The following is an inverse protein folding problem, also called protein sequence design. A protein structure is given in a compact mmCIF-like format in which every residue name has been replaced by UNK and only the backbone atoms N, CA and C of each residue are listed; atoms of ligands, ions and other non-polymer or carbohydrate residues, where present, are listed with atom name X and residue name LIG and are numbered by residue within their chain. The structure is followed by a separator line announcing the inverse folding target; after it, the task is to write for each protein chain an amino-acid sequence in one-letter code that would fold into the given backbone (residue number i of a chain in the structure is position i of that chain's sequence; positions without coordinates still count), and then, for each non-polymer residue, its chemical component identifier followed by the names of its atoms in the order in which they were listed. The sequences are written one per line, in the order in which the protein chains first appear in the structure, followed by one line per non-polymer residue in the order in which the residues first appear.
data_IF_782345466884
#
_entry.id   IF_782345466884
#
_cell.length_a   1.000
_cell.length_b   1.000
_cell.length_c   1.000
_cell.angle_alpha   90.00
_cell.angle_beta   90.00
_cell.angle_gamma   90.00
#
_symmetry.space_group_name_H-M   'P 1'
#
loop_
_entity.id
_entity.type
_entity.pdbx_description
1 polymer ?
#
# COMPACT_ATOMS: atom_id res chain seq x y z
N UNK A 1 -95.39 -77.36 -22.46
CA UNK A 1 -94.77 -76.12 -22.99
C UNK A 1 -94.09 -75.42 -21.77
N UNK A 2 -94.70 -75.67 -20.46
CA UNK A 2 -93.80 -75.02 -18.96
C UNK A 2 -92.62 -76.15 -19.33
N UNK A 3 -92.38 -77.68 -19.20
CA UNK A 3 -91.06 -78.34 -19.05
C UNK A 3 -89.91 -78.28 -20.07
N UNK A 4 -90.12 -77.74 -20.63
CA UNK A 4 -89.48 -77.63 -22.14
C UNK A 4 -88.62 -76.14 -21.90
N UNK A 5 -89.63 -75.18 -20.86
CA UNK A 5 -88.57 -73.89 -20.35
C UNK A 5 -87.92 -73.91 -19.15
N UNK A 6 -88.29 -74.71 -18.62
CA UNK A 6 -87.85 -75.51 -17.33
C UNK A 6 -86.13 -75.61 -17.25
N UNK A 7 -86.25 -76.68 -18.68
CA UNK A 7 -84.92 -77.56 -18.89
C UNK A 7 -84.11 -76.14 -19.57
N UNK A 8 -84.36 -75.40 -20.46
CA UNK A 8 -84.28 -75.00 -20.91
C UNK A 8 -83.43 -73.35 -20.01
N UNK A 9 -83.91 -73.00 -18.99
CA UNK A 9 -83.76 -72.06 -17.57
C UNK A 9 -82.69 -73.19 -16.81
N UNK A 10 -82.53 -74.27 -16.56
CA UNK A 10 -81.43 -75.32 -15.64
C UNK A 10 -80.17 -75.39 -16.76
N UNK A 11 -80.11 -75.50 -18.14
CA UNK A 11 -79.44 -75.75 -18.83
C UNK A 11 -78.64 -74.64 -19.14
N UNK A 12 -79.46 -72.81 -19.10
CA UNK A 12 -79.35 -71.43 -18.92
C UNK A 12 -78.33 -71.48 -18.16
N UNK A 13 -78.86 -71.60 -16.85
CA UNK A 13 -78.15 -71.55 -15.59
C UNK A 13 -76.56 -71.98 -15.01
N UNK A 14 -76.70 -73.35 -15.91
CA UNK A 14 -75.55 -74.11 -15.61
C UNK A 14 -74.26 -73.84 -16.59
N UNK A 15 -74.73 -72.88 -17.64
CA UNK A 15 -73.57 -72.30 -18.79
C UNK A 15 -73.40 -71.14 -17.98
N UNK A 16 -74.00 -70.34 -17.45
CA UNK A 16 -73.88 -69.32 -15.97
C UNK A 16 -73.03 -69.52 -15.29
N UNK A 17 -73.11 -70.85 -14.98
CA UNK A 17 -72.28 -71.06 -13.41
C UNK A 17 -70.90 -71.50 -13.95
N UNK A 18 -70.84 -71.77 -15.07
CA UNK A 18 -69.86 -72.42 -15.69
C UNK A 18 -68.64 -71.39 -16.15
N UNK A 19 -69.14 -70.05 -16.89
CA UNK A 19 -69.27 -68.81 -17.39
C UNK A 19 -68.05 -68.09 -16.12
N UNK A 20 -68.78 -68.36 -15.28
CA UNK A 20 -68.28 -67.48 -13.71
C UNK A 20 -67.65 -68.02 -13.43
N UNK A 21 -67.42 -69.39 -13.01
CA UNK A 21 -66.00 -70.23 -12.77
C UNK A 21 -65.29 -70.12 -13.73
N UNK A 22 -65.20 -69.87 -15.03
CA UNK A 22 -64.01 -69.74 -16.24
C UNK A 22 -63.66 -68.47 -15.78
N UNK A 23 -64.74 -67.34 -15.59
CA UNK A 23 -64.08 -65.50 -15.40
C UNK A 23 -63.38 -65.81 -13.95
N UNK A 24 -64.20 -66.32 -12.88
CA UNK A 24 -63.40 -66.54 -11.68
C UNK A 24 -61.64 -66.95 -12.00
N UNK A 25 -61.81 -68.31 -12.23
CA UNK A 25 -60.65 -68.67 -12.69
C UNK A 25 -59.36 -67.52 -13.69
N UNK A 26 -59.84 -67.22 -14.32
CA UNK A 26 -59.65 -65.76 -15.17
C UNK A 26 -58.60 -64.43 -14.37
N UNK A 27 -59.88 -63.79 -13.77
CA UNK A 27 -59.17 -63.59 -12.49
C UNK A 27 -58.16 -63.47 -11.88
N UNK A 28 -58.47 -64.92 -10.49
CA UNK A 28 -57.72 -65.06 -9.95
C UNK A 28 -56.21 -65.05 -10.86
N UNK A 29 -56.09 -65.86 -11.93
CA UNK A 29 -54.94 -66.45 -12.61
C UNK A 29 -54.14 -64.56 -12.81
N UNK A 30 -54.86 -64.35 -13.22
CA UNK A 30 -54.22 -62.13 -13.42
C UNK A 30 -54.10 -61.45 -11.96
N UNK A 31 -54.96 -61.96 -10.89
CA UNK A 31 -54.11 -61.35 -9.24
C UNK A 31 -52.73 -61.71 -9.14
N UNK A 32 -52.61 -63.58 -9.61
CA UNK A 32 -51.73 -64.16 -9.05
C UNK A 32 -50.01 -63.74 -9.94
N UNK A 33 -50.27 -63.54 -11.16
CA UNK A 33 -49.86 -62.47 -12.04
C UNK A 33 -49.38 -61.11 -11.29
N UNK A 34 -50.14 -60.31 -11.07
CA UNK A 34 -49.92 -58.89 -10.80
C UNK A 34 -49.00 -58.77 -9.23
N UNK A 35 -49.63 -59.99 -8.32
CA UNK A 35 -48.69 -59.97 -7.37
C UNK A 35 -47.44 -60.51 -7.31
N UNK A 36 -47.30 -61.37 -8.42
CA UNK A 36 -45.56 -61.66 -8.61
C UNK A 36 -45.07 -60.72 -9.43
N UNK A 37 -45.54 -59.36 -10.33
CA UNK A 37 -45.29 -58.35 -10.75
C UNK A 37 -44.58 -57.14 -9.67
N UNK A 38 -45.66 -57.26 -8.69
CA UNK A 38 -45.60 -56.54 -7.78
C UNK A 38 -44.55 -56.96 -6.33
N UNK A 39 -44.53 -58.15 -6.46
CA UNK A 39 -42.94 -59.08 -5.64
C UNK A 39 -41.70 -58.50 -6.27
N UNK A 40 -41.56 -59.00 -7.48
CA UNK A 40 -40.29 -59.02 -8.13
C UNK A 40 -40.35 -56.92 -8.34
N UNK A 41 -40.64 -56.42 -8.82
CA UNK A 41 -40.35 -54.77 -8.70
C UNK A 41 -40.07 -54.81 -6.70
N UNK A 42 -40.54 -54.95 -6.08
CA UNK A 42 -40.32 -54.66 -4.92
C UNK A 42 -38.79 -55.38 -4.72
N UNK A 43 -38.70 -56.04 -4.34
CA UNK A 43 -37.63 -56.71 -4.68
C UNK A 43 -35.92 -56.22 -5.44
N UNK A 44 -36.44 -56.12 -6.62
CA UNK A 44 -35.34 -54.89 -7.25
C UNK A 44 -35.23 -53.41 -6.90
N UNK A 45 -36.23 -52.91 -6.28
CA UNK A 45 -36.52 -51.72 -5.61
C UNK A 45 -35.18 -51.72 -4.96
N UNK A 46 -35.92 -52.96 -3.63
CA UNK A 46 -34.67 -53.28 -2.50
C UNK A 46 -33.55 -53.44 -2.47
N UNK A 47 -33.01 -53.99 -4.03
CA UNK A 47 -31.68 -54.26 -4.24
C UNK A 47 -31.18 -53.02 -4.41
N UNK A 48 -31.78 -51.96 -5.31
CA UNK A 48 -31.36 -51.06 -5.97
C UNK A 48 -31.12 -49.91 -4.57
N UNK A 49 -31.72 -49.94 -3.66
CA UNK A 49 -31.70 -48.98 -2.61
C UNK A 49 -30.75 -49.23 -1.54
N UNK A 50 -30.15 -51.12 -1.47
CA UNK A 50 -29.42 -51.64 -0.43
C UNK A 50 -27.89 -51.20 -1.47
N UNK A 51 -27.71 -51.59 -2.93
CA UNK A 51 -26.60 -51.40 -3.43
C UNK A 51 -26.24 -49.59 -3.32
N UNK A 52 -27.29 -48.64 -3.53
CA UNK A 52 -27.07 -47.54 -3.54
C UNK A 52 -26.46 -47.05 -2.57
N UNK A 53 -27.01 -47.66 -1.63
CA UNK A 53 -27.13 -47.03 -0.11
C UNK A 53 -25.72 -47.23 0.32
N UNK A 54 -24.71 -48.62 0.19
CA UNK A 54 -23.55 -48.65 0.32
C UNK A 54 -22.62 -47.96 -0.85
N UNK A 55 -23.16 -47.74 -1.79
CA UNK A 55 -21.96 -47.10 -2.63
C UNK A 55 -22.06 -45.29 -2.01
N UNK A 56 -23.28 -44.73 -1.72
CA UNK A 56 -23.29 -43.73 -1.03
C UNK A 56 -22.92 -43.59 -0.10
N UNK A 57 -22.61 -44.90 1.22
CA UNK A 57 -22.31 -44.67 2.16
C UNK A 57 -20.32 -44.61 2.50
N UNK A 58 -19.88 -45.46 1.51
CA UNK A 58 -18.60 -45.45 1.24
C UNK A 58 -17.87 -44.62 0.50
N UNK A 59 -18.23 -44.24 -0.53
CA UNK A 59 -17.97 -42.66 -1.11
C UNK A 59 -18.50 -41.87 -0.33
N UNK A 60 -19.63 -41.96 0.39
CA UNK A 60 -19.46 -40.83 1.34
C UNK A 60 -18.28 -40.41 2.38
N UNK A 61 -18.19 -41.60 2.89
CA UNK A 61 -17.12 -41.74 4.31
C UNK A 61 -15.94 -41.57 3.87
N UNK A 62 -14.91 -41.67 2.31
CA UNK A 62 -14.33 -41.61 1.88
C UNK A 62 -13.91 -39.73 1.84
N UNK A 63 -14.81 -39.36 0.80
CA UNK A 63 -14.87 -37.59 0.65
C UNK A 63 -14.99 -36.90 1.52
N UNK A 64 -16.20 -37.37 3.26
CA UNK A 64 -15.72 -37.14 4.48
C UNK A 64 -14.67 -36.81 5.03
N UNK A 65 -13.65 -38.26 4.95
CA UNK A 65 -12.25 -38.30 5.41
C UNK A 65 -11.43 -37.35 4.53
N UNK A 66 -11.44 -37.02 2.92
CA UNK A 66 -10.74 -36.24 2.63
C UNK A 66 -11.13 -35.12 2.75
N UNK A 67 -12.30 -34.64 3.00
CA UNK A 67 -12.16 -33.16 3.17
C UNK A 67 -11.79 -33.14 4.98
N UNK A 68 -12.25 -33.84 5.60
CA UNK A 68 -11.47 -33.71 7.00
C UNK A 68 -9.79 -33.45 6.56
N UNK A 69 -9.01 -34.23 5.92
CA UNK A 69 -7.58 -34.19 5.60
C UNK A 69 -7.27 -32.55 5.16
N UNK A 70 -7.95 -32.63 3.92
CA UNK A 70 -8.04 -31.08 3.45
C UNK A 70 -7.96 -29.65 4.68
N UNK A 71 -8.99 -30.01 5.14
CA UNK A 71 -8.97 -28.92 6.40
C UNK A 71 -7.80 -28.71 7.36
N UNK A 72 -7.40 -30.01 8.02
CA UNK A 72 -6.59 -30.06 8.44
C UNK A 72 -5.33 -29.37 8.28
N UNK A 73 -5.05 -29.41 6.92
CA UNK A 73 -3.79 -29.14 6.20
C UNK A 73 -3.90 -27.58 6.02
N UNK A 74 -5.25 -27.11 5.72
CA UNK A 74 -5.59 -25.90 5.60
C UNK A 74 -5.48 -24.96 7.27
N UNK A 75 -6.11 -25.46 8.00
CA UNK A 75 -5.45 -25.59 9.12
C UNK A 75 -4.02 -25.04 9.57
N UNK A 76 -3.13 -26.52 9.53
CA UNK A 76 -2.01 -25.78 9.95
C UNK A 76 -1.10 -24.88 9.16
N UNK A 77 -1.78 -24.98 7.58
CA UNK A 77 -1.24 -23.86 6.64
C UNK A 77 -1.47 -22.38 7.47
N UNK A 78 -2.78 -22.31 7.94
CA UNK A 78 -2.97 -20.79 8.44
C UNK A 78 -2.06 -20.91 9.76
N UNK A 79 -2.38 -21.87 10.39
CA UNK A 79 -1.56 -21.22 11.70
C UNK A 79 -0.11 -21.64 11.60
N UNK A 80 0.55 -21.74 10.23
CA UNK A 80 2.41 -21.46 10.12
C UNK A 80 2.26 -20.55 9.71
N UNK A 81 1.24 -19.21 8.74
CA UNK A 81 0.85 -18.57 8.21
C UNK A 81 0.88 -17.20 9.28
N UNK A 82 -0.23 -17.60 10.28
CA UNK A 82 0.26 -16.74 11.39
C UNK A 82 1.47 -16.42 12.00
N UNK A 83 1.91 -17.81 12.60
CA UNK A 83 3.10 -17.24 13.34
C UNK A 83 4.37 -16.91 12.32
N UNK A 84 4.54 -16.83 11.23
CA UNK A 84 5.36 -16.10 10.43
C UNK A 84 4.51 -14.89 10.27
N UNK A 85 3.67 -14.49 10.57
CA UNK A 85 2.85 -13.09 10.70
C UNK A 85 3.38 -12.22 11.76
N UNK A 86 3.19 -13.17 13.25
CA UNK A 86 3.82 -12.52 14.19
C UNK A 86 5.18 -12.23 14.53
N UNK A 87 5.91 -13.07 13.65
CA UNK A 87 6.91 -13.07 13.79
C UNK A 87 7.87 -11.71 12.88
N UNK A 88 7.21 -11.49 11.82
CA UNK A 88 7.43 -10.54 10.45
C UNK A 88 7.07 -8.87 11.27
N UNK A 89 5.66 -9.00 12.51
CA UNK A 89 5.11 -7.64 12.75
C UNK A 89 6.67 -7.72 14.43
N UNK A 90 6.91 -8.59 14.66
CA UNK A 90 8.12 -8.26 15.68
C UNK A 90 9.22 -8.32 15.43
N UNK A 91 9.73 -8.26 14.17
CA UNK A 91 10.37 -7.78 13.73
C UNK A 91 10.63 -6.59 12.89
N UNK A 92 9.35 -5.94 12.60
CA UNK A 92 8.96 -4.50 11.93
C UNK A 92 8.67 -3.78 13.35
N UNK A 93 8.41 -4.40 14.28
CA UNK A 93 8.40 -3.47 15.78
C UNK A 93 10.05 -3.10 16.32
N UNK A 94 10.83 -3.98 16.05
CA UNK A 94 12.57 -4.17 16.88
C UNK A 94 13.15 -2.62 15.55
N UNK A 95 12.78 -2.96 14.08
CA UNK A 95 14.12 -2.34 13.22
C UNK A 95 13.01 -0.71 13.37
N UNK A 96 11.66 -0.68 13.81
CA UNK A 96 10.96 0.74 13.83
C UNK A 96 11.90 0.97 15.25
N UNK A 97 11.82 0.08 16.44
CA UNK A 97 12.75 0.92 17.51
C UNK A 97 13.78 1.05 17.22
N UNK A 98 14.84 0.81 16.17
CA UNK A 98 16.07 1.06 16.12
C UNK A 98 16.13 2.11 15.15
N UNK A 99 15.32 2.20 14.48
CA UNK A 99 15.24 3.63 13.15
C UNK A 99 15.19 4.90 14.35
N UNK A 100 14.21 4.94 15.59
CA UNK A 100 13.40 5.68 16.29
C UNK A 100 14.74 6.12 17.39
N UNK A 101 16.15 5.50 17.57
CA UNK A 101 16.50 5.15 18.46
C UNK A 101 18.04 6.27 17.60
N UNK A 102 18.17 5.99 15.78
CA UNK A 102 19.44 6.27 15.07
C UNK A 102 18.51 7.72 14.76
N UNK A 103 17.63 8.21 14.63
CA UNK A 103 16.61 9.03 13.86
C UNK A 103 16.90 10.19 15.18
N UNK A 104 16.63 10.16 16.50
CA UNK A 104 17.24 10.51 17.91
C UNK A 104 18.91 11.04 17.71
N UNK A 105 19.19 9.97 17.94
CA UNK A 105 20.88 10.21 17.90
C UNK A 105 21.49 10.92 16.96
N UNK A 106 20.77 10.81 15.74
CA UNK A 106 21.36 11.89 14.74
C UNK A 106 21.43 13.57 14.95
N UNK A 107 19.64 13.94 15.19
CA UNK A 107 19.17 14.68 16.01
C UNK A 107 20.13 15.65 17.07
N UNK A 108 20.45 14.94 17.83
CA UNK A 108 21.33 15.28 19.05
C UNK A 108 22.68 15.69 18.50
N UNK A 109 23.46 14.83 17.74
CA UNK A 109 24.19 15.35 16.81
C UNK A 109 24.25 16.35 16.10
N UNK A 110 23.30 16.68 15.52
CA UNK A 110 22.88 17.80 14.84
C UNK A 110 23.08 19.32 16.11
N UNK A 111 22.09 19.26 16.75
CA UNK A 111 21.97 20.11 18.01
C UNK A 111 23.25 20.15 18.35
N UNK A 112 24.09 19.75 18.23
CA UNK A 112 25.18 19.60 19.36
C UNK A 112 26.60 20.28 18.27
N UNK A 113 26.73 19.95 16.86
CA UNK A 113 27.47 20.64 15.98
C UNK A 113 26.90 22.07 16.00
N UNK A 114 25.48 22.17 15.59
CA UNK A 114 24.61 23.71 15.59
C UNK A 114 25.13 24.51 17.02
N UNK A 115 25.32 24.13 18.00
CA UNK A 115 25.75 25.02 18.69
C UNK A 115 27.47 25.35 19.22
N UNK A 116 27.89 24.05 18.70
CA UNK A 116 29.80 24.46 18.43
C UNK A 116 29.94 25.82 17.45
N UNK A 117 28.92 25.35 16.59
CA UNK A 117 29.01 26.33 15.31
C UNK A 117 28.30 27.81 15.62
N UNK A 118 27.61 27.65 17.03
CA UNK A 118 27.36 28.97 16.97
C UNK A 118 28.35 29.67 18.23
N UNK A 119 28.94 28.89 19.24
CA UNK A 119 29.92 29.13 20.00
C UNK A 119 31.50 29.67 19.19
N UNK A 120 31.32 28.69 18.48
CA UNK A 120 32.77 29.75 17.60
C UNK A 120 32.55 30.66 16.64
N UNK A 121 31.08 30.83 16.09
CA UNK A 121 31.30 31.69 15.39
C UNK A 121 31.10 33.46 16.34
N UNK A 122 30.38 33.07 17.34
CA UNK A 122 30.47 34.00 18.17
C UNK A 122 32.12 34.42 18.85
N UNK A 123 32.96 33.49 19.03
CA UNK A 123 34.36 33.66 19.14
C UNK A 123 34.96 34.31 17.97
N UNK A 124 34.66 34.27 16.59
CA UNK A 124 35.37 34.89 15.72
C UNK A 124 34.87 36.24 15.82
N UNK A 125 33.93 36.40 15.87
CA UNK A 125 32.82 37.89 15.53
C UNK A 125 33.52 38.84 17.04
N UNK A 126 33.61 38.17 18.11
CA UNK A 126 34.54 39.02 19.31
C UNK A 126 35.88 38.82 18.69
N UNK A 127 36.97 37.79 18.23
CA UNK A 127 38.17 38.44 17.80
C UNK A 127 38.49 39.82 16.74
N UNK A 128 37.39 38.96 15.50
CA UNK A 128 37.40 40.01 14.53
C UNK A 128 36.97 41.21 14.77
N UNK A 129 36.09 41.88 16.45
CA UNK A 129 36.09 42.93 16.82
C UNK A 129 37.05 43.53 17.06
N UNK A 130 37.82 43.04 18.21
CA UNK A 130 39.04 43.45 18.88
C UNK A 130 40.48 43.68 17.68
N UNK A 131 40.77 42.90 16.69
CA UNK A 131 41.55 43.12 15.96
C UNK A 131 41.06 44.40 14.98
N UNK A 132 39.49 44.63 14.14
CA UNK A 132 38.90 45.98 13.88
C UNK A 132 39.29 47.33 15.08
N UNK A 133 39.37 46.97 15.92
CA UNK A 133 39.32 47.79 17.17
C UNK A 133 40.85 48.57 17.37
N UNK A 134 42.06 47.21 16.86
CA UNK A 134 43.65 47.20 17.11
C UNK A 134 43.82 48.02 15.52
N UNK A 135 42.94 47.86 14.78
CA UNK A 135 43.54 48.28 13.37
C UNK A 135 43.18 49.58 13.24
N UNK A 136 41.68 50.42 13.60
CA UNK A 136 41.48 51.88 14.16
C UNK A 136 42.37 52.29 15.00
N UNK A 137 42.89 51.99 15.98
CA UNK A 137 44.21 52.55 16.93
C UNK A 137 45.25 52.90 16.04
N UNK A 138 45.98 51.76 15.01
CA UNK A 138 46.86 51.92 14.67
C UNK A 138 46.74 52.95 13.97
N UNK A 139 45.69 52.99 13.19
CA UNK A 139 45.82 53.90 11.80
C UNK A 139 45.42 55.50 12.57
N UNK A 140 44.86 55.35 14.05
CA UNK A 140 45.24 56.81 14.61
C UNK A 140 45.96 57.33 15.03
N UNK A 141 46.75 56.21 15.67
CA UNK A 141 48.37 56.98 15.80
C UNK A 141 49.24 57.07 14.82
N UNK A 142 49.42 56.07 13.54
CA UNK A 142 49.90 56.52 12.26
C UNK A 142 49.53 57.74 11.93
N UNK A 143 48.30 58.27 12.35
CA UNK A 143 47.53 59.74 11.58
C UNK A 143 48.24 60.87 12.24
N UNK A 144 48.60 60.28 13.45
CA UNK A 144 48.81 61.58 15.10
C UNK A 144 50.40 61.32 14.35
N UNK A 145 51.20 60.12 14.28
CA UNK A 145 53.08 60.39 13.97
C UNK A 145 52.79 61.14 12.79
N UNK A 146 52.16 60.84 11.25
CA UNK A 146 51.80 61.49 10.61
C UNK A 146 51.96 63.23 10.59
N UNK A 147 51.23 63.39 11.29
CA UNK A 147 50.44 64.88 11.64
C UNK A 147 51.60 65.53 12.33
N UNK A 148 52.33 65.14 13.29
CA UNK A 148 53.62 65.53 14.24
C UNK A 148 54.82 65.89 13.41
N UNK A 149 55.14 64.71 12.45
CA UNK A 149 55.96 64.51 11.45
C UNK A 149 55.98 66.22 10.89
N UNK A 150 54.77 65.91 10.43
CA UNK A 150 54.24 67.34 9.35
C UNK A 150 54.86 67.99 10.25
N UNK A 151 54.39 68.96 11.13
CA UNK A 151 54.10 70.05 12.15
C UNK A 151 55.78 69.76 12.50
N UNK A 152 56.30 69.13 12.57
CA UNK A 152 58.05 69.37 12.73
C UNK A 152 58.87 69.73 11.24
N UNK A 153 58.39 69.40 10.58
CA UNK A 153 59.25 69.70 8.80
C UNK A 153 59.17 70.82 9.02
N UNK A 154 57.72 71.29 8.93
CA UNK A 154 57.39 72.73 9.23
C UNK A 154 57.87 73.88 9.95
N UNK A 155 57.99 73.76 11.21
CA UNK A 155 59.11 73.99 12.34
C UNK A 155 60.52 74.45 11.97
N UNK A 156 60.66 73.11 11.03
CA UNK A 156 62.38 73.69 11.11
C UNK A 156 62.72 73.60 9.77
N UNK A 157 61.77 74.83 9.13
CA UNK A 157 61.88 75.15 7.80
C UNK A 157 61.37 76.72 7.64
N UNK A 158 62.76 77.30 8.56
CA UNK A 158 63.02 78.59 8.67
C UNK A 158 64.42 78.92 8.40
N UNK A 159 64.99 78.52 7.14
CA UNK A 159 65.77 78.93 6.54
C UNK A 159 66.34 78.74 5.19
N UNK A 160 66.14 79.91 4.26
CA UNK A 160 66.27 79.67 2.80
C UNK A 160 67.00 79.05 1.86
N UNK A 161 66.82 78.83 0.43
CA UNK A 161 67.91 77.91 -0.37
C UNK A 161 66.78 77.62 -1.22
N UNK A 162 66.51 78.62 -2.23
CA UNK A 162 66.15 78.69 -4.01
C UNK A 162 66.02 77.12 -4.57
N UNK A 163 65.18 77.04 -5.75
CA UNK A 163 65.19 75.36 -6.34
C UNK A 163 66.01 75.58 -7.71
N UNK A 164 66.90 74.60 -7.83
CA UNK A 164 67.36 74.31 -9.30
C UNK A 164 68.74 72.94 -9.16
N UNK A 165 67.78 72.03 -10.45
CA UNK A 165 69.17 71.41 -10.38
C UNK A 165 69.00 69.81 -10.53
N UNK A 166 68.45 69.27 -11.74
CA UNK A 166 67.78 68.06 -11.87
C UNK A 166 69.30 67.14 -11.76
N UNK A 167 69.12 65.31 -11.52
CA UNK A 167 68.89 64.72 -12.49
C UNK A 167 68.56 63.50 -13.37
N UNK A 168 67.88 63.51 -14.19
CA UNK A 168 67.55 62.04 -15.25
C UNK A 168 66.92 60.78 -14.13
N UNK A 169 65.82 60.70 -14.06
CA UNK A 169 65.76 59.20 -14.59
C UNK A 169 64.05 59.30 -14.83
N UNK A 170 64.45 58.44 -15.29
CA UNK A 170 63.32 57.92 -16.39
C UNK A 170 62.30 58.19 -16.44
N UNK A 171 61.69 58.52 -17.47
CA UNK A 171 60.13 58.63 -17.54
C UNK A 171 59.63 56.95 -17.87
N UNK A 172 59.34 56.63 -16.86
CA UNK A 172 58.43 55.23 -16.11
C UNK A 172 56.90 55.31 -15.93
N UNK A 173 56.43 55.80 -16.69
CA UNK A 173 54.43 55.80 -16.64
C UNK A 173 54.42 54.36 -16.20
N UNK A 174 54.56 53.45 -14.84
CA UNK A 174 53.85 52.37 -15.00
C UNK A 174 52.36 52.97 -15.37
N UNK A 175 52.23 52.83 -16.73
CA UNK A 175 50.70 52.17 -16.43
C UNK A 175 49.97 50.71 -15.81
N UNK A 176 48.76 50.73 -15.23
CA UNK A 176 48.55 49.80 -14.39
C UNK A 176 48.96 48.34 -14.96
N UNK A 177 49.48 47.65 -14.08
CA UNK A 177 49.33 46.21 -15.07
C UNK A 177 48.44 45.39 -15.67
N UNK A 178 47.84 45.37 -16.41
CA UNK A 178 46.82 44.67 -16.86
C UNK A 178 46.90 42.80 -16.19
N UNK A 179 47.07 43.42 -15.04
CA UNK A 179 46.79 42.04 -14.01
C UNK A 179 45.42 41.08 -14.18
N UNK A 180 45.58 40.14 -15.33
CA UNK A 180 44.19 39.49 -15.63
C UNK A 180 43.40 39.26 -14.41
N UNK A 181 42.65 39.84 -13.77
CA UNK A 181 41.38 39.05 -13.10
C UNK A 181 41.35 37.76 -12.99
N UNK A 182 41.53 37.09 -12.01
CA UNK A 182 41.58 35.65 -12.29
C UNK A 182 39.65 35.40 -12.32
N UNK A 183 39.47 35.02 -14.28
CA UNK A 183 38.15 34.59 -14.69
C UNK A 183 37.81 34.05 -13.70
N UNK A 184 36.97 34.54 -12.29
CA UNK A 184 36.06 33.66 -11.44
C UNK A 184 35.21 32.81 -12.48
N UNK A 185 35.40 31.68 -12.52
CA UNK A 185 34.51 30.95 -13.53
C UNK A 185 33.04 31.44 -12.11
N UNK A 186 32.28 32.16 -13.10
CA UNK A 186 30.66 32.09 -13.57
C UNK A 186 30.40 30.89 -13.76
N UNK A 187 30.19 29.99 -13.21
CA UNK A 187 30.13 28.64 -12.65
C UNK A 187 28.41 28.49 -12.70
N UNK A 188 28.17 28.85 -14.16
CA UNK A 188 26.27 28.00 -14.29
C UNK A 188 26.58 26.80 -13.41
N UNK A 189 25.66 27.27 -12.62
CA UNK A 189 25.07 25.89 -11.66
C UNK A 189 24.07 25.09 -12.43
N UNK A 190 24.83 24.20 -13.41
CA UNK A 190 24.09 22.84 -13.77
C UNK A 190 25.33 22.03 -13.55
N UNK A 191 25.33 21.28 -12.58
CA UNK A 191 25.75 19.97 -12.55
C UNK A 191 25.59 19.84 -10.87
N UNK A 192 24.82 17.97 -11.04
CA UNK A 192 25.04 17.92 -9.45
C UNK A 192 25.54 17.53 -8.31
N UNK A 193 25.59 18.25 -7.54
CA UNK A 193 25.98 17.81 -6.14
C UNK A 193 25.73 16.40 -5.73
N UNK A 194 26.25 15.55 -6.32
CA UNK A 194 26.46 14.00 -6.19
C UNK A 194 27.38 13.21 -6.00
N UNK A 195 28.83 13.59 -5.62
CA UNK A 195 30.16 13.36 -5.37
C UNK A 195 30.58 13.24 -3.83
N UNK A 196 30.60 12.26 -3.04
CA UNK A 196 31.20 13.10 -2.08
C UNK A 196 32.76 12.66 -1.92
N UNK A 197 33.42 13.86 -0.68
CA UNK A 197 34.71 14.22 -0.97
C UNK A 197 35.40 12.87 -0.25
N UNK A 198 34.92 11.88 -0.24
CA UNK A 198 35.74 10.77 0.69
C UNK A 198 35.33 9.05 -0.18
N UNK A 199 36.70 8.58 -0.52
CA UNK A 199 36.61 7.50 -1.00
C UNK A 199 36.14 6.41 -0.03
N UNK A 200 35.80 6.54 1.05
CA UNK A 200 35.35 5.22 2.13
C UNK A 200 34.10 5.48 2.40
N UNK A 201 33.31 6.54 1.42
CA UNK A 201 31.64 6.61 1.57
C UNK A 201 30.90 6.37 -0.11
N UNK A 202 32.12 6.00 -1.20
CA UNK A 202 31.50 5.09 -2.35
C UNK A 202 31.14 3.87 -2.12
N UNK A 203 31.26 3.15 -1.18
CA UNK A 203 30.73 1.97 -0.87
C UNK A 203 29.17 1.80 -0.54
N UNK A 204 29.12 2.48 0.42
CA UNK A 204 27.47 2.97 0.63
C UNK A 204 26.50 3.57 -0.67
N UNK A 205 27.06 4.34 -1.81
CA UNK A 205 25.91 5.11 -2.95
C UNK A 205 26.32 3.64 -3.72
N UNK A 206 27.30 2.80 -3.79
CA UNK A 206 27.11 1.78 -4.81
C UNK A 206 26.20 0.63 -4.68
N UNK A 207 25.61 0.55 -3.53
CA UNK A 207 24.89 -0.08 -2.89
C UNK A 207 23.40 0.18 -2.99
N UNK A 208 23.27 1.48 -3.51
CA UNK A 208 22.15 2.41 -3.96
C UNK A 208 21.46 2.06 -5.60
N UNK A 209 22.74 1.98 -5.84
CA UNK A 209 23.01 2.41 -8.02
C UNK A 209 22.58 1.52 -8.61
N UNK A 210 23.33 0.24 -8.13
CA UNK A 210 23.04 -1.07 -8.91
C UNK A 210 22.25 -2.57 -8.79
N UNK A 211 21.88 -1.94 -7.76
CA UNK A 211 20.18 -2.93 -6.90
C UNK A 211 18.86 -2.64 -8.34
N UNK A 212 19.04 -1.67 -8.71
CA UNK A 212 17.69 -1.16 -10.00
C UNK A 212 17.63 -1.98 -11.07
N UNK A 213 18.57 -3.04 -11.52
CA UNK A 213 18.49 -3.85 -12.78
C UNK A 213 18.25 -5.44 -12.36
N UNK A 214 17.21 -6.16 -12.83
CA UNK A 214 17.34 -7.63 -12.95
C UNK A 214 16.39 -8.18 -11.78
N UNK A 215 15.90 -7.55 -10.77
CA UNK A 215 14.61 -8.18 -10.37
C UNK A 215 13.02 -8.39 -11.56
N UNK A 216 12.93 -9.64 -11.78
CA UNK A 216 11.83 -9.89 -12.38
C UNK A 216 10.53 -9.27 -12.33
N UNK A 217 10.00 -8.25 -12.21
CA UNK A 217 8.88 -7.95 -11.64
C UNK A 217 8.02 -8.62 -13.25
N UNK A 218 7.07 -9.67 -12.28
CA UNK A 218 6.09 -10.17 -13.14
C UNK A 218 5.38 -8.99 -14.06
N UNK A 219 4.87 -9.42 -15.39
CA UNK A 219 3.63 -8.70 -15.90
C UNK A 219 2.83 -8.25 -15.25
N UNK A 220 2.77 -7.17 -14.42
CA UNK A 220 1.38 -6.88 -14.03
C UNK A 220 0.94 -6.42 -15.99
N UNK A 221 -0.20 -6.99 -16.06
CA UNK A 221 -1.21 -6.37 -17.55
C UNK A 221 -1.04 -4.99 -17.13
N UNK A 222 -0.56 -4.05 -18.63
CA UNK A 222 -0.91 -2.40 -18.45
C UNK A 222 -2.36 -2.34 -18.03
N UNK A 223 -2.49 -1.56 -16.85
CA UNK A 223 -3.85 -1.31 -16.20
C UNK A 223 -4.62 -0.59 -17.14
N UNK A 224 -5.79 -1.23 -18.01
CA UNK A 224 -6.75 -0.86 -19.41
C UNK A 224 -6.70 0.75 -19.47
N UNK A 225 -6.39 1.37 -20.44
CA UNK A 225 -6.14 2.90 -20.73
C UNK A 225 -7.95 3.33 -20.25
N UNK A 226 -7.81 4.37 -19.10
CA UNK A 226 -8.93 4.81 -18.81
C UNK A 226 -9.77 5.60 -19.94
N UNK A 227 -9.04 6.34 -20.88
CA UNK A 227 -9.56 7.12 -22.37
C UNK A 227 -10.81 6.85 -22.33
N UNK A 228 -10.96 5.23 -22.83
CA UNK A 228 -12.61 4.96 -23.31
C UNK A 228 -14.00 5.73 -22.22
N UNK A 229 -13.43 5.37 -20.95
CA UNK A 229 -14.02 6.31 -19.92
C UNK A 229 -14.34 7.61 -19.99
N UNK A 230 -13.33 8.72 -20.44
CA UNK A 230 -13.16 9.68 -20.39
C UNK A 230 -14.16 10.23 -21.70
N UNK A 231 -14.31 9.75 -22.86
CA UNK A 231 -14.83 9.85 -24.38
C UNK A 231 -15.78 9.74 -24.07
N UNK A 232 -16.59 8.91 -24.15
CA UNK A 232 -17.78 8.44 -23.16
C UNK A 232 -18.97 9.66 -22.21
N UNK A 233 -18.20 10.01 -21.47
CA UNK A 233 -18.83 11.35 -20.75
C UNK A 233 -18.52 13.11 -21.36
N UNK A 234 -17.39 12.68 -22.32
CA UNK A 234 -17.32 14.02 -23.13
C UNK A 234 -18.65 14.29 -24.16
N UNK A 235 -19.05 13.02 -24.85
CA UNK A 235 -19.85 13.49 -25.85
C UNK A 235 -21.37 13.69 -25.14
N UNK A 236 -21.75 14.12 -23.56
CA UNK A 236 -23.14 13.85 -23.50
C UNK A 236 -23.32 15.20 -22.77
N UNK A 237 -22.60 16.47 -22.52
CA UNK A 237 -22.28 17.07 -21.99
C UNK A 237 -22.51 18.61 -22.79
N UNK A 238 -23.25 18.53 -23.57
CA UNK A 238 -24.15 20.40 -24.04
C UNK A 238 -25.04 19.71 -24.09
N UNK A 239 -26.28 19.66 -23.36
CA UNK A 239 -27.66 20.19 -23.26
C UNK A 239 -27.71 20.91 -21.72
N UNK A 240 -27.58 22.21 -21.56
CA UNK A 240 -28.24 22.28 -20.34
C UNK A 240 -29.68 22.83 -20.59
N UNK A 241 -30.61 21.88 -19.93
CA UNK A 241 -32.15 22.37 -20.33
C UNK A 241 -33.33 21.78 -19.08
N UNK A 242 -33.30 22.41 -18.01
CA UNK A 242 -34.24 23.27 -17.38
C UNK A 242 -35.53 22.31 -16.84
N UNK A 243 -35.46 22.42 -15.08
CA UNK A 243 -36.50 22.47 -14.47
C UNK A 243 -37.50 21.15 -13.75
N UNK A 244 -36.71 20.54 -12.42
CA UNK A 244 -37.99 20.91 -11.34
C UNK A 244 -39.23 19.57 -11.36
N UNK A 245 -39.80 18.53 -10.41
CA UNK A 245 -39.03 18.00 -9.41
C UNK A 245 -40.11 16.45 -9.76
N UNK A 246 -39.15 15.30 -8.72
CA UNK A 246 -40.09 14.51 -7.98
C UNK A 246 -39.75 14.10 -6.28
N UNK A 247 -40.50 14.57 -5.56
CA UNK A 247 -40.53 14.80 -4.03
C UNK A 247 -40.44 13.58 -3.66
N UNK A 248 -39.20 13.50 -2.49
CA UNK A 248 -39.39 11.79 -1.88
C UNK A 248 -40.18 12.12 -0.64
N UNK A 249 -40.97 11.35 0.22
CA UNK A 249 -41.60 11.73 1.18
C UNK A 249 -41.13 10.99 2.47
N UNK A 250 -40.87 11.59 3.71
CA UNK A 250 -40.00 12.17 4.48
C UNK A 250 -40.53 10.26 5.31
N UNK A 251 -39.18 9.98 5.61
CA UNK A 251 -38.96 8.46 5.86
C UNK A 251 -39.15 8.66 7.98
N UNK A 252 -40.12 8.01 8.48
CA UNK A 252 -40.42 8.36 9.73
C UNK A 252 -39.28 7.90 9.94
N UNK A 253 -38.83 8.36 11.05
CA UNK A 253 -38.17 8.27 12.00
C UNK A 253 -38.71 7.73 13.34
N UNK A 254 -38.30 6.39 13.70
CA UNK A 254 -38.79 5.63 14.83
C UNK A 254 -37.71 5.10 15.75
N UNK A 255 -37.94 6.13 16.82
CA UNK A 255 -37.11 6.63 17.99
C UNK A 255 -37.42 5.72 18.92
N UNK A 256 -37.40 4.13 19.23
CA UNK A 256 -37.50 3.45 20.02
C UNK A 256 -37.02 3.55 21.65
N UNK A 257 -37.51 4.68 22.71
CA UNK A 257 -36.80 4.20 23.72
C UNK A 257 -36.80 2.91 24.60
N UNK A 258 -35.77 2.18 24.88
CA UNK A 258 -35.93 0.65 25.31
C UNK A 258 -36.76 0.79 26.95
N UNK A 259 -36.38 -0.61 27.77
CA UNK A 259 -36.47 -1.33 28.57
C UNK A 259 -37.52 -0.75 29.82
N UNK A 260 -38.10 -1.93 30.09
CA UNK A 260 -38.89 -2.59 31.15
C UNK A 260 -39.01 -4.09 30.84
N UNK A 261 -37.82 -4.82 31.74
CA UNK A 261 -38.11 -4.84 33.04
C UNK A 261 -38.87 -5.72 33.44
N UNK A 262 -38.27 -7.23 33.36
CA UNK A 262 -39.32 -8.65 33.22
C UNK A 262 -38.10 -8.92 34.57
N UNK A 263 -38.80 -8.74 35.90
CA UNK A 263 -38.45 -9.96 36.52
C UNK A 263 -39.09 -11.46 36.69
N UNK A 264 -38.09 -12.18 36.75
CA UNK A 264 -38.41 -13.80 36.88
C UNK A 264 -37.68 -14.41 37.92
N UNK A 265 -38.48 -14.68 38.93
CA UNK A 265 -37.99 -15.50 40.37
C UNK A 265 -37.67 -17.01 39.86
N UNK A 266 -36.97 -17.73 40.19
CA UNK A 266 -36.67 -19.19 40.35
C UNK A 266 -35.59 -19.23 41.15
N UNK A 267 -35.78 -19.44 42.67
CA UNK A 267 -35.11 -20.19 43.15
C UNK A 267 -35.79 -20.60 44.48
#
# INVERSE_FOLDING_TARGET
MATSTLENQLQSAQKNLLFLQREHASTLKGLHAEIRRLQQHCTDLTYELTVKSEELSENGSLRSEELKSKCKDLEAQLKAKEAENTELLKELEQKNAMIMVLENTIKEREKKYLEELKMKSHKLNMLSSELEQRASTIAYLTSQLHATKKKLMSSSGTSEGTPSGSPVLSSYKPSPPKDKLPETPRRRMKKSLSTPLNPEFEEAYRIGSDSRKLLLREPVDAMPDPTPFLLARETAEVHLIKERPLVIPPIASDRAPGKKGIAGAVV
#
